data_IF_876720261461
#
_entry.id   IF_876720261461
#
_cell.length_a   1.000
_cell.length_b   1.000
_cell.length_c   1.000
_cell.angle_alpha   90.00
_cell.angle_beta   90.00
_cell.angle_gamma   90.00
#
_symmetry.space_group_name_H-M   'P 1'
#
loop_
_entity.id
_entity.type
_entity.pdbx_description
1 polymer ?
#
# COMPACT_ATOMS: atom_id res chain seq x y z
N UNK A 1 -13.61 -22.30 -9.21
CA UNK A 1 -14.03 -21.53 -7.46
C UNK A 1 -14.93 -20.79 -7.40
N UNK A 2 -15.39 -21.10 -6.14
CA UNK A 2 -16.09 -20.69 -5.33
C UNK A 2 -15.92 -19.49 -4.40
N UNK A 3 -16.56 -18.27 -4.04
CA UNK A 3 -16.48 -18.23 -2.79
C UNK A 3 -16.42 -18.56 -1.35
N UNK A 4 -17.13 -20.24 -1.42
CA UNK A 4 -17.36 -20.67 0.04
C UNK A 4 -16.08 -21.46 -0.50
N UNK A 5 -15.27 -21.51 -1.20
CA UNK A 5 -14.12 -22.30 -1.25
C UNK A 5 -12.72 -21.72 -0.15
N UNK A 6 -13.30 -20.43 -0.26
CA UNK A 6 -12.61 -19.84 1.30
C UNK A 6 -12.69 -19.68 2.69
N UNK A 7 -13.67 -20.77 2.76
CA UNK A 7 -14.44 -20.18 4.39
C UNK A 7 -15.11 -19.17 4.22
N UNK A 8 -16.14 -19.45 5.49
CA UNK A 8 -17.19 -18.28 5.74
C UNK A 8 -16.51 -17.11 6.26
N UNK A 9 -15.60 -16.98 7.07
CA UNK A 9 -15.05 -16.01 7.85
C UNK A 9 -14.25 -14.88 6.68
N UNK A 10 -13.75 -15.63 5.60
CA UNK A 10 -12.36 -14.83 4.90
C UNK A 10 -13.22 -13.69 4.34
N UNK A 11 -12.64 -12.73 4.39
CA UNK A 11 -12.81 -10.78 3.95
C UNK A 11 -12.50 -10.69 2.65
N UNK A 12 -13.18 -10.06 2.36
CA UNK A 12 -13.19 -9.15 0.94
C UNK A 12 -13.97 -7.85 0.79
N UNK A 13 -12.80 -7.62 0.25
CA UNK A 13 -12.79 -5.93 -0.20
C UNK A 13 -12.31 -5.29 -1.24
N UNK A 14 -12.12 -3.81 -1.53
CA UNK A 14 -11.72 -3.43 -2.56
C UNK A 14 -10.42 -1.98 -1.64
N UNK A 15 -9.53 -1.49 -2.58
CA UNK A 15 -8.82 -0.84 -1.29
C UNK A 15 -8.64 0.59 -2.52
N UNK A 16 -8.16 1.72 -1.57
CA UNK A 16 -7.59 2.75 -2.50
C UNK A 16 -6.99 3.88 -1.21
N UNK A 17 -6.43 4.90 -1.79
CA UNK A 17 -5.33 6.05 -1.26
C UNK A 17 -6.13 6.94 -0.85
N UNK A 18 -5.99 7.85 -0.19
CA UNK A 18 -6.24 9.48 0.17
C UNK A 18 -6.07 10.41 -1.37
N UNK A 19 -4.95 10.26 -1.81
CA UNK A 19 -4.01 11.08 -2.62
C UNK A 19 -4.47 10.60 -4.08
N UNK A 20 -4.54 9.28 -3.86
CA UNK A 20 -4.91 8.84 -5.18
C UNK A 20 -6.42 9.04 -6.37
N UNK A 21 -7.15 9.24 -4.91
CA UNK A 21 -8.71 9.38 -5.31
C UNK A 21 -9.48 10.58 -5.11
N UNK A 22 -8.98 11.21 -3.90
CA UNK A 22 -9.67 12.10 -3.18
C UNK A 22 -9.99 13.53 -4.00
N UNK A 23 -8.79 14.10 -4.30
CA UNK A 23 -8.36 15.33 -4.91
C UNK A 23 -8.85 16.42 -3.68
N UNK A 24 -9.81 17.83 -4.34
CA UNK A 24 -9.92 18.83 -2.95
C UNK A 24 -8.43 19.08 -2.40
N UNK A 25 -7.51 19.22 -3.20
CA UNK A 25 -6.22 19.11 -2.81
C UNK A 25 -5.70 19.92 -1.71
N UNK A 26 -6.51 21.46 -2.16
CA UNK A 26 -6.56 22.36 -1.13
C UNK A 26 -7.52 22.64 -0.27
N UNK A 27 -8.61 22.47 -0.48
CA UNK A 27 -10.00 22.66 -0.05
C UNK A 27 -10.04 22.47 2.24
N UNK A 28 -10.97 23.18 2.31
CA UNK A 28 -11.60 22.43 3.74
C UNK A 28 -10.16 22.88 4.71
N UNK A 29 -9.46 23.44 4.45
CA UNK A 29 -7.81 23.85 5.51
C UNK A 29 -6.85 22.44 5.43
N UNK A 30 -7.23 21.86 3.97
CA UNK A 30 -6.19 20.97 3.84
C UNK A 30 -4.56 21.42 3.94
N UNK A 31 -3.36 20.95 4.12
CA UNK A 31 -2.16 21.06 4.26
C UNK A 31 -1.67 20.49 3.15
N UNK A 32 -0.42 21.19 2.45
CA UNK A 32 0.01 20.64 1.31
C UNK A 32 0.89 19.15 1.64
N UNK A 33 0.88 18.56 1.07
CA UNK A 33 1.48 17.43 1.11
C UNK A 33 3.17 17.06 0.11
N UNK A 34 3.88 16.09 0.56
CA UNK A 34 4.62 15.68 -0.38
C UNK A 34 4.44 15.80 -1.54
N UNK A 35 3.33 14.61 -2.21
CA UNK A 35 2.86 14.58 -3.42
C UNK A 35 1.99 15.70 -3.98
N UNK A 36 1.33 16.74 -3.36
CA UNK A 36 0.82 18.01 -4.05
C UNK A 36 2.28 19.21 -4.72
N UNK A 37 3.14 18.97 -3.54
CA UNK A 37 4.80 19.20 -3.90
C UNK A 37 5.50 18.77 -5.64
N UNK A 38 4.84 17.73 -5.44
CA UNK A 38 6.02 16.97 -6.47
C UNK A 38 5.10 16.83 -7.41
N UNK A 39 3.76 16.17 -7.91
CA UNK A 39 3.01 16.35 -8.72
C UNK A 39 3.54 17.71 -9.51
N UNK A 40 3.14 19.02 -8.96
CA UNK A 40 3.37 20.42 -9.19
C UNK A 40 4.59 20.75 -9.42
N UNK A 41 5.59 19.81 -9.79
CA UNK A 41 6.90 20.21 -10.24
C UNK A 41 7.11 19.02 -11.58
N UNK A 42 7.53 20.21 -13.04
CA UNK A 42 8.29 20.03 -14.53
C UNK A 42 8.83 18.52 -14.10
N UNK A 43 8.01 17.31 -14.78
CA UNK A 43 8.74 16.38 -15.28
C UNK A 43 9.10 15.53 -14.20
N UNK A 44 8.14 15.25 -13.14
CA UNK A 44 8.20 14.45 -12.16
C UNK A 44 6.87 13.54 -12.19
N UNK A 45 6.13 13.60 -13.33
CA UNK A 45 4.78 12.99 -13.36
C UNK A 45 5.05 12.54 -15.04
N UNK A 46 4.79 11.62 -15.74
CA UNK A 46 5.14 10.97 -16.84
C UNK A 46 4.11 11.79 -17.64
N UNK A 47 2.77 12.03 -17.43
CA UNK A 47 1.73 12.96 -18.38
C UNK A 47 1.40 14.59 -17.63
N UNK A 48 2.39 14.54 -16.28
CA UNK A 48 2.41 16.02 -16.23
C UNK A 48 1.25 16.05 -15.05
N UNK A 49 0.69 15.40 -14.54
CA UNK A 49 -1.01 15.22 -13.99
C UNK A 49 -0.78 15.47 -12.48
N UNK A 50 -1.59 15.61 -11.95
CA UNK A 50 -1.34 15.94 -10.62
C UNK A 50 -2.73 15.56 -9.68
N UNK A 51 -2.65 15.30 -8.53
CA UNK A 51 -3.67 14.69 -7.56
C UNK A 51 -4.47 15.59 -7.38
N UNK A 52 -4.61 16.62 -7.65
CA UNK A 52 -5.96 18.25 -7.17
C UNK A 52 -6.86 17.66 -7.58
N UNK A 53 -7.50 16.25 -8.21
CA UNK A 53 -8.85 16.55 -8.48
C UNK A 53 -9.25 15.09 -8.51
N UNK A 54 -8.35 14.55 -9.21
CA UNK A 54 -8.57 12.94 -9.34
C UNK A 54 -9.20 12.07 -9.40
N UNK A 55 -9.99 11.29 -8.84
CA UNK A 55 -11.74 10.89 -8.71
C UNK A 55 -12.57 11.32 -7.97
N UNK A 56 -12.17 12.81 -7.24
CA UNK A 56 -13.18 13.98 -6.61
C UNK A 56 -13.91 13.05 -5.56
N UNK A 57 -13.23 11.68 -5.31
CA UNK A 57 -14.11 11.05 -4.01
C UNK A 57 -14.64 11.85 -2.96
N UNK A 58 -13.87 13.18 -2.02
CA UNK A 58 -13.83 14.04 -1.18
C UNK A 58 -15.11 14.25 -1.39
N UNK A 59 -15.60 14.90 -2.55
CA UNK A 59 -16.76 15.28 -2.87
C UNK A 59 -18.01 14.07 -3.30
N UNK A 60 -17.70 13.07 -3.65
CA UNK A 60 -18.57 12.17 -4.25
C UNK A 60 -18.03 10.88 -3.69
N UNK A 61 -18.02 10.87 -2.67
CA UNK A 61 -17.14 9.35 -1.92
C UNK A 61 -18.81 9.02 -1.24
N UNK A 62 -20.01 9.51 -1.30
CA UNK A 62 -21.46 8.96 -0.61
C UNK A 62 -21.56 7.74 -2.15
N UNK A 63 -21.56 8.33 -3.71
CA UNK A 63 -22.30 7.84 -4.59
C UNK A 63 -20.92 6.68 -4.80
N UNK A 64 -19.13 6.87 -4.52
CA UNK A 64 -18.08 5.51 -4.25
C UNK A 64 -18.74 4.51 -3.51
N UNK A 65 -19.22 4.56 -2.45
CA UNK A 65 -20.13 3.99 -1.39
C UNK A 65 -21.51 3.26 -1.79
N UNK A 66 -22.54 4.09 -2.62
CA UNK A 66 -23.26 3.52 -2.86
C UNK A 66 -23.02 2.33 -3.80
N UNK A 67 -21.90 2.24 -5.18
CA UNK A 67 -21.27 1.39 -5.77
C UNK A 67 -21.25 0.21 -5.02
N UNK A 68 -19.84 0.53 -4.23
CA UNK A 68 -19.77 -0.55 -3.29
C UNK A 68 -20.53 -1.49 -2.29
N UNK A 69 -21.77 -1.27 -1.77
CA UNK A 69 -22.58 -1.44 -1.50
C UNK A 69 -23.63 -2.60 -2.85
N UNK A 70 -23.83 -1.74 -3.71
CA UNK A 70 -24.65 -2.38 -5.07
C UNK A 70 -23.67 -3.82 -5.46
N UNK A 71 -22.02 -3.43 -5.43
CA UNK A 71 -21.21 -4.53 -5.62
C UNK A 71 -21.27 -5.64 -4.19
N UNK A 72 -21.97 -5.29 -3.51
CA UNK A 72 -21.64 -6.50 -2.02
C UNK A 72 -20.25 -6.79 -1.65
N UNK A 73 -19.35 -5.51 -1.87
CA UNK A 73 -18.44 -5.27 -0.82
C UNK A 73 -18.26 -5.48 0.43
N UNK A 74 -17.86 -6.48 1.25
CA UNK A 74 -18.38 -6.07 2.44
C UNK A 74 -17.05 -5.52 3.64
N UNK A 75 -16.18 -5.24 3.42
CA UNK A 75 -14.78 -4.19 3.73
C UNK A 75 -14.73 -3.46 2.25
N UNK A 76 -13.74 -1.91 2.91
CA UNK A 76 -13.25 -1.14 2.47
C UNK A 76 -12.28 -0.59 3.20
N UNK A 77 -10.91 -0.57 2.56
CA UNK A 77 -9.70 -0.38 2.84
C UNK A 77 -9.29 1.20 2.07
N UNK A 78 -8.65 2.03 3.01
CA UNK A 78 -8.74 3.79 2.87
C UNK A 78 -7.94 3.60 3.24
N UNK A 79 -7.07 4.91 3.22
CA UNK A 79 -6.24 5.62 4.08
C UNK A 79 -6.87 7.04 4.43
N UNK A 80 -5.99 7.48 5.61
CA UNK A 80 -6.48 8.73 6.03
C UNK A 80 -5.87 9.76 5.63
N UNK A 81 -5.70 10.91 4.85
CA UNK A 81 -4.55 12.09 4.61
C UNK A 81 -3.86 12.63 5.75
N UNK A 82 -3.30 12.56 6.19
CA UNK A 82 -2.62 13.34 7.37
C UNK A 82 -2.60 14.40 6.74
N UNK A 83 -1.90 15.37 6.26
CA UNK A 83 -2.46 16.74 5.60
C UNK A 83 -3.63 17.60 6.08
N UNK A 84 -4.85 16.45 5.46
CA UNK A 84 -6.07 17.15 6.21
C UNK A 84 -6.99 17.01 7.59
N UNK A 85 -6.06 16.37 8.56
CA UNK A 85 -5.80 16.27 10.21
C UNK A 85 -5.13 16.48 11.04
N UNK A 86 -3.60 17.25 10.30
CA UNK A 86 -3.00 18.24 10.84
C UNK A 86 -2.02 18.52 9.44
N UNK A 87 -2.93 19.91 9.04
CA UNK A 87 -2.38 20.78 8.19
C UNK A 87 -0.15 20.90 8.42
N UNK A 88 -0.03 20.80 9.19
CA UNK A 88 1.24 21.46 9.64
C UNK A 88 2.22 19.90 9.88
N UNK A 89 1.70 19.20 10.14
CA UNK A 89 2.26 17.58 10.62
C UNK A 89 1.62 17.52 11.93
N UNK A 90 1.24 18.15 12.76
CA UNK A 90 1.38 18.39 14.02
C UNK A 90 0.53 19.72 14.75
N UNK A 91 -0.01 19.72 15.78
CA UNK A 91 -0.27 21.04 16.93
C UNK A 91 -2.18 21.01 16.18
N UNK A 92 -2.31 22.24 15.97
CA UNK A 92 -4.05 22.47 15.75
C UNK A 92 -4.31 21.18 14.18
N UNK A 93 -5.56 20.58 15.24
CA UNK A 93 -6.19 20.21 13.90
C UNK A 93 -7.15 20.76 13.56
N UNK A 94 -7.43 20.16 11.73
CA UNK A 94 -8.06 20.86 10.87
C UNK A 94 -9.60 19.50 11.67
N UNK A 95 -10.92 20.74 12.27
CA UNK A 95 -11.76 19.83 12.25
C UNK A 95 -12.45 19.42 11.01
N UNK A 96 -12.63 20.06 10.23
CA UNK A 96 -13.44 19.83 8.68
C UNK A 96 -12.61 18.16 8.43
N UNK A 97 -11.65 18.13 8.58
CA UNK A 97 -10.73 17.23 7.86
C UNK A 97 -11.22 16.05 8.28
N UNK A 98 -10.93 16.23 10.10
CA UNK A 98 -11.46 15.31 11.02
C UNK A 98 -13.30 14.97 10.29
N UNK A 99 -14.06 15.94 9.99
CA UNK A 99 -15.16 15.79 9.93
C UNK A 99 -15.66 15.07 8.68
N UNK A 100 -14.83 15.27 7.93
CA UNK A 100 -15.20 14.20 5.94
C UNK A 100 -14.73 12.73 6.67
N UNK A 101 -13.49 12.62 7.32
CA UNK A 101 -13.32 10.66 8.04
C UNK A 101 -14.47 10.80 8.43
N UNK A 102 -14.75 10.82 9.78
CA UNK A 102 -16.17 10.63 10.19
C UNK A 102 -17.01 10.31 9.35
N UNK A 103 -17.56 11.27 8.59
CA UNK A 103 -18.79 10.80 7.71
C UNK A 103 -18.78 9.86 6.28
N UNK A 104 -17.22 9.75 5.84
CA UNK A 104 -16.77 8.28 5.32
C UNK A 104 -17.24 7.21 5.82
N UNK A 105 -16.34 7.20 7.35
CA UNK A 105 -16.52 6.06 8.42
C UNK A 105 -17.80 5.37 8.72
N UNK A 106 -19.10 6.62 8.76
CA UNK A 106 -20.21 6.49 9.26
C UNK A 106 -21.09 6.09 7.94
N UNK A 107 -20.67 6.44 6.90
CA UNK A 107 -21.30 6.32 5.36
C UNK A 107 -21.07 4.77 4.95
N UNK A 108 -20.21 4.22 5.57
CA UNK A 108 -19.71 2.83 5.34
C UNK A 108 -20.61 2.01 5.91
N UNK A 109 -20.59 2.17 7.21
CA UNK A 109 -20.77 1.39 8.50
C UNK A 109 -22.98 1.67 8.13
N UNK A 110 -23.02 2.48 7.74
CA UNK A 110 -24.41 2.76 7.41
C UNK A 110 -25.20 1.78 6.07
N UNK A 111 -23.92 1.69 5.33
CA UNK A 111 -24.00 0.36 3.97
C UNK A 111 -23.86 -1.02 4.34
N UNK A 112 -23.66 -1.37 5.54
CA UNK A 112 -22.84 -2.45 5.96
C UNK A 112 -21.33 -2.84 5.60
N UNK A 113 -20.97 -1.80 5.41
CA UNK A 113 -19.22 -1.92 4.77
C UNK A 113 -18.65 -2.07 5.85
N UNK A 114 -17.61 -2.72 6.01
CA UNK A 114 -16.10 -2.32 7.67
C UNK A 114 -15.39 -1.46 6.84
N UNK A 115 -15.18 -0.60 7.63
CA UNK A 115 -13.73 0.29 7.21
C UNK A 115 -12.62 -0.39 7.41
N UNK A 116 -11.72 -0.30 7.07
CA UNK A 116 -10.29 -1.09 7.13
C UNK A 116 -9.41 0.22 6.79
N UNK A 117 -8.52 0.72 7.46
CA UNK A 117 -7.99 2.16 7.71
C UNK A 117 -6.40 2.40 7.76
N UNK A 118 -6.01 2.75 6.93
CA UNK A 118 -4.66 2.91 6.48
C UNK A 118 -4.13 4.19 7.35
N UNK A 119 -3.07 4.41 8.08
CA UNK A 119 -2.87 5.59 8.72
C UNK A 119 -1.85 6.23 8.05
N UNK A 120 -0.82 5.65 7.09
CA UNK A 120 -0.24 6.61 6.07
C UNK A 120 0.06 5.78 4.75
N UNK A 121 0.01 6.49 3.74
CA UNK A 121 0.02 6.37 2.61
C UNK A 121 0.57 7.56 1.97
N UNK A 122 2.14 7.35 1.92
CA UNK A 122 2.62 8.29 1.14
C UNK A 122 2.52 9.70 1.56
N UNK A 123 1.42 10.26 1.58
CA UNK A 123 1.02 11.52 1.60
C UNK A 123 1.60 12.52 2.94
N UNK A 124 2.79 12.63 3.20
CA UNK A 124 3.61 13.22 4.40
C UNK A 124 3.22 14.74 4.13
N UNK A 125 2.61 15.85 5.07
CA UNK A 125 2.48 16.78 4.92
C UNK A 125 3.99 17.52 4.69
N UNK A 126 3.90 18.52 3.71
CA UNK A 126 5.20 19.27 3.15
C UNK A 126 5.98 19.79 4.43
N UNK A 127 5.36 20.36 5.35
CA UNK A 127 5.98 21.27 6.48
C UNK A 127 6.57 20.10 6.94
N UNK A 128 6.79 19.47 6.99
CA UNK A 128 7.40 18.02 7.79
C UNK A 128 8.71 17.89 6.77
N UNK A 129 8.70 17.71 6.27
CA UNK A 129 9.53 17.12 4.64
C UNK A 129 9.99 18.55 4.67
N UNK A 130 9.82 19.98 4.64
CA UNK A 130 10.94 21.10 4.92
C UNK A 130 11.74 20.89 5.99
N UNK A 131 11.25 20.26 7.29
CA UNK A 131 12.51 19.98 8.39
C UNK A 131 12.89 18.62 8.30
N UNK A 132 13.22 18.34 7.09
CA UNK A 132 13.81 17.12 6.58
C UNK A 132 12.97 15.78 6.55
N UNK A 133 11.58 15.55 6.83
CA UNK A 133 10.48 14.27 6.61
C UNK A 133 10.65 13.23 7.13
N UNK A 134 11.28 11.94 6.67
CA UNK A 134 11.49 10.82 7.10
C UNK A 134 13.24 10.89 7.40
N UNK A 135 13.68 11.72 7.19
CA UNK A 135 15.15 12.05 7.39
C UNK A 135 15.43 12.69 9.02
N UNK A 136 14.18 13.07 9.70
CA UNK A 136 14.45 13.40 10.89
C UNK A 136 13.59 12.93 11.96
N UNK A 137 14.25 12.57 12.68
CA UNK A 137 13.15 11.63 14.02
C UNK A 137 12.24 12.84 14.30
N UNK A 138 12.00 14.06 14.23
CA UNK A 138 10.86 14.42 14.47
C UNK A 138 10.05 13.90 13.63
N UNK A 139 9.74 13.75 12.69
CA UNK A 139 8.46 13.09 11.97
C UNK A 139 8.26 12.06 12.09
N UNK A 140 8.86 10.79 12.82
CA UNK A 140 8.70 9.82 13.84
C UNK A 140 7.72 10.40 14.98
N UNK A 141 8.39 10.80 15.39
CA UNK A 141 7.60 11.32 16.83
C UNK A 141 5.98 12.26 16.41
N UNK A 142 6.03 12.46 15.14
CA UNK A 142 5.03 13.76 14.84
C UNK A 142 3.60 12.40 14.50
N UNK A 143 4.37 11.54 13.72
CA UNK A 143 3.15 10.64 13.28
C UNK A 143 2.69 9.52 14.60
N UNK A 144 3.35 9.24 15.32
CA UNK A 144 3.09 8.83 17.18
C UNK A 144 2.03 9.92 17.39
N UNK A 145 1.87 11.17 17.04
CA UNK A 145 0.79 11.47 18.18
C UNK A 145 -0.67 12.14 17.02
N UNK A 146 0.03 11.36 15.53
CA UNK A 146 -1.34 11.49 14.55
C UNK A 146 -1.91 10.23 14.71
N UNK A 147 -1.29 9.20 15.29
CA UNK A 147 -1.40 7.37 15.32
C UNK A 147 -2.40 7.83 16.47
N UNK A 148 -1.63 8.36 17.85
CA UNK A 148 -2.50 8.50 19.35
C UNK A 148 -3.71 9.02 18.66
N UNK A 149 -3.63 10.14 17.94
CA UNK A 149 -4.73 10.75 17.69
C UNK A 149 -6.54 10.29 17.14
N UNK A 150 -6.00 9.54 15.52
CA UNK A 150 -6.79 9.05 14.98
C UNK A 150 -7.35 7.64 15.62
N UNK A 151 -6.56 7.01 16.08
CA UNK A 151 -7.03 5.75 17.02
C UNK A 151 -7.86 6.28 18.25
N UNK A 152 -7.50 7.52 19.23
CA UNK A 152 -8.92 7.73 19.49
C UNK A 152 -10.02 7.94 19.08
N UNK A 153 -9.61 8.77 18.22
CA UNK A 153 -10.87 9.69 17.65
C UNK A 153 -11.96 8.41 16.67
N UNK A 154 -10.95 7.64 15.68
CA UNK A 154 -12.39 6.84 14.77
C UNK A 154 -12.18 5.18 15.49
N UNK A 155 -11.57 4.91 16.53
CA UNK A 155 -11.36 3.66 17.04
C UNK A 155 -12.28 2.65 17.74
N UNK A 156 -13.25 4.01 17.90
CA UNK A 156 -15.13 3.25 18.49
C UNK A 156 -15.18 2.16 17.00
N UNK A 157 -15.53 2.82 15.98
CA UNK A 157 -15.61 2.47 14.44
C UNK A 157 -15.16 1.74 13.94
N UNK A 158 -13.45 1.85 14.30
CA UNK A 158 -12.97 0.98 13.34
C UNK A 158 -12.25 -0.76 13.98
N UNK A 159 -12.22 -1.81 13.09
CA UNK A 159 -12.11 -2.81 13.44
C UNK A 159 -10.69 -3.26 13.39
N UNK A 160 -10.12 -2.74 12.12
CA UNK A 160 -8.90 -2.88 11.66
C UNK A 160 -7.62 -1.74 11.15
N UNK A 161 -6.88 -1.50 11.85
CA UNK A 161 -5.77 -0.90 11.59
C UNK A 161 -4.45 -1.01 10.58
N UNK A 162 -3.64 -0.57 9.79
CA UNK A 162 -2.59 -0.49 9.01
C UNK A 162 -2.23 0.67 9.16
N UNK A 163 -0.63 0.69 9.92
CA UNK A 163 0.24 1.69 10.21
C UNK A 163 0.90 2.20 9.51
N UNK A 164 1.89 1.10 8.26
CA UNK A 164 2.26 2.13 7.37
C UNK A 164 1.91 1.12 6.28
N UNK A 165 1.59 1.95 4.82
CA UNK A 165 1.57 1.05 3.46
C UNK A 165 2.79 0.96 3.01
N UNK A 166 3.17 -0.22 2.72
CA UNK A 166 4.45 -0.13 1.54
C UNK A 166 5.85 0.86 2.04
N UNK A 167 6.54 0.51 3.40
CA UNK A 167 7.71 1.34 3.95
C UNK A 167 8.36 1.33 2.91
N UNK A 168 8.79 -0.70 2.59
CA UNK A 168 9.58 0.05 1.31
C UNK A 168 10.08 0.56 0.24
N UNK A 169 8.63 1.16 -0.59
CA UNK A 169 8.23 1.55 -1.79
C UNK A 169 8.63 3.06 -1.29
N UNK A 170 8.01 3.93 -0.37
CA UNK A 170 8.62 5.28 -0.35
C UNK A 170 9.99 5.85 0.66
N UNK A 171 10.23 4.57 1.12
CA UNK A 171 11.79 5.30 1.67
C UNK A 171 12.69 4.47 0.44
N UNK A 172 12.72 3.68 -0.77
CA UNK A 172 13.66 3.60 -1.58
C UNK A 172 13.01 4.28 -2.52
N UNK A 173 12.23 4.40 -3.44
CA UNK A 173 12.00 5.32 -3.98
C UNK A 173 11.81 6.97 -4.14
N UNK A 174 11.22 7.10 -2.83
CA UNK A 174 11.21 8.71 -2.54
C UNK A 174 12.52 9.19 -1.65
N UNK A 175 13.48 8.34 -1.17
CA UNK A 175 14.46 9.03 -0.60
C UNK A 175 15.54 7.95 -0.79
N UNK A 176 15.87 7.47 -1.69
CA UNK A 176 16.84 6.47 -2.44
C UNK A 176 17.50 6.82 -4.08
N UNK A 177 15.83 6.51 -4.65
CA UNK A 177 16.18 6.64 -6.15
C UNK A 177 15.86 8.10 -6.60
N UNK A 178 15.00 8.92 -5.76
CA UNK A 178 14.08 9.91 -6.29
C UNK A 178 13.34 9.88 -7.01
N UNK A 179 12.32 8.68 -7.22
CA UNK A 179 11.37 8.73 -8.33
C UNK A 179 9.83 8.68 -7.53
N UNK A 180 10.21 8.87 -6.48
CA UNK A 180 8.53 9.41 -5.85
C UNK A 180 9.10 10.79 -4.72
N UNK A 181 7.98 11.10 -4.62
CA UNK A 181 8.14 12.04 -3.41
C UNK A 181 8.94 11.49 -2.44
N UNK A 182 9.66 12.52 -1.78
CA UNK A 182 9.95 13.66 -1.85
C UNK A 182 11.24 13.85 -2.88
N UNK A 183 11.46 12.96 -3.82
CA UNK A 183 12.42 13.01 -4.85
C UNK A 183 13.98 12.97 -4.46
N UNK A 184 14.37 12.79 -2.90
CA UNK A 184 15.46 12.71 -2.55
C UNK A 184 16.00 11.57 -2.78
N UNK A 185 17.47 11.91 -3.08
CA UNK A 185 18.56 10.40 -3.59
C UNK A 185 19.55 10.13 -2.63
N UNK A 186 20.13 8.74 -2.84
CA UNK A 186 21.35 8.14 -2.07
C UNK A 186 21.35 8.01 -0.40
N UNK A 187 22.23 7.35 -0.43
CA UNK A 187 22.24 6.71 0.98
C UNK A 187 22.15 7.46 1.97
N UNK A 188 22.65 8.55 2.49
CA UNK A 188 22.02 9.46 3.54
C UNK A 188 21.13 9.99 3.35
N UNK A 189 19.98 10.07 2.48
CA UNK A 189 18.41 10.49 2.83
C UNK A 189 17.90 9.14 3.22
N UNK A 190 18.18 7.64 2.39
CA UNK A 190 17.72 6.36 2.40
C UNK A 190 17.90 5.39 4.18
N UNK A 191 19.36 5.67 4.76
CA UNK A 191 19.20 5.25 5.86
C UNK A 191 18.55 5.98 7.00
N UNK A 192 18.55 7.18 7.04
CA UNK A 192 17.63 7.91 8.60
C UNK A 192 15.85 7.67 7.92
N UNK A 193 15.74 7.53 6.71
CA UNK A 193 14.21 7.53 6.31
C UNK A 193 13.94 6.02 6.97
N UNK A 194 14.75 4.82 6.21
CA UNK A 194 14.00 3.78 6.78
C UNK A 194 14.44 3.39 8.20
N UNK A 195 15.42 3.98 9.22
CA UNK A 195 15.26 3.81 10.24
C UNK A 195 13.97 4.45 11.42
N UNK A 196 14.14 5.57 10.82
CA UNK A 196 12.60 6.73 11.58
C UNK A 196 10.81 5.99 10.86
N UNK A 197 10.97 5.04 9.71
CA UNK A 197 9.82 4.70 9.60
C UNK A 197 9.61 3.35 10.30
N UNK A 198 10.81 2.60 10.21
CA UNK A 198 10.75 1.15 11.07
C UNK A 198 10.27 1.48 12.51
N UNK A 199 10.81 2.96 13.31
CA UNK A 199 10.10 3.32 14.58
C UNK A 199 9.14 3.08 14.51
N UNK A 200 8.26 4.22 13.31
CA UNK A 200 7.31 4.34 13.30
C UNK A 200 6.06 3.37 13.14
N UNK A 201 6.60 2.05 12.35
CA UNK A 201 5.96 0.81 12.47
C UNK A 201 5.91 0.46 13.71
N UNK A 202 6.48 -0.01 14.55
CA UNK A 202 6.57 -0.55 15.50
C UNK A 202 6.07 0.73 16.94
N UNK A 203 5.82 1.48 17.17
CA UNK A 203 5.57 2.05 18.34
C UNK A 203 4.15 2.68 17.45
N UNK A 204 3.95 3.29 16.38
CA UNK A 204 2.49 3.29 15.84
C UNK A 204 1.52 2.04 16.05
N UNK A 205 2.07 0.87 16.21
CA UNK A 205 1.38 -0.30 16.79
C UNK A 205 1.18 -0.60 17.93
N UNK A 206 2.02 -0.10 18.53
CA UNK A 206 1.92 0.16 20.12
C UNK A 206 0.93 0.64 20.42
N UNK A 207 1.08 2.15 19.80
CA UNK A 207 0.15 3.28 20.43
C UNK A 207 -1.57 2.87 20.11
N UNK A 208 -1.55 2.44 18.38
CA UNK A 208 -2.88 1.65 18.08
C UNK A 208 -3.77 0.67 19.16
N UNK A 209 -3.12 -0.25 19.17
CA UNK A 209 -3.01 -1.24 19.94
C UNK A 209 -3.49 -1.08 21.70
N UNK A 210 -2.79 -0.07 21.47
CA UNK A 210 -3.26 0.43 23.50
C UNK A 210 -4.68 1.45 23.53
N UNK A 211 -4.58 1.71 22.53
CA UNK A 211 -5.82 2.93 22.37
C UNK A 211 -7.24 2.01 21.70
N UNK A 212 -6.99 1.09 20.70
CA UNK A 212 -8.02 -0.04 20.84
C UNK A 212 -7.64 -1.53 20.47
N UNK A 213 -7.86 -1.69 21.18
CA UNK A 213 -7.55 -3.15 22.22
C UNK A 213 -7.75 -4.56 21.61
N UNK A 214 -9.65 -4.15 20.92
CA UNK A 214 -10.26 -4.82 20.54
C UNK A 214 -10.02 -5.09 18.97
N UNK A 215 -9.99 -4.02 18.38
CA UNK A 215 -8.94 -3.87 17.19
C UNK A 215 -7.67 -5.01 16.54
N UNK A 216 -7.86 -5.60 15.37
CA UNK A 216 -6.70 -5.70 14.63
C UNK A 216 -6.24 -4.73 14.47
N UNK A 217 -4.43 -4.63 14.92
CA UNK A 217 -3.70 -3.78 14.84
C UNK A 217 -2.69 -4.53 13.67
N UNK A 218 -2.45 -4.02 12.32
CA UNK A 218 -1.22 -4.59 11.33
C UNK A 218 -0.59 -3.49 10.60
N UNK A 219 0.28 -4.39 9.81
CA UNK A 219 0.97 -2.61 8.57
C UNK A 219 1.13 -3.57 7.30
N UNK A 220 1.37 -2.88 6.12
CA UNK A 220 1.14 -3.61 5.02
C UNK A 220 2.75 -3.53 3.97
N UNK A 221 3.22 -4.58 3.27
CA UNK A 221 4.02 -4.39 2.74
C UNK A 221 3.78 -4.54 0.94
N UNK A 222 4.61 -3.89 0.34
CA UNK A 222 4.73 -4.41 -1.23
C UNK A 222 5.98 -5.65 -1.08
N UNK A 223 5.47 -6.75 -2.03
CA UNK A 223 6.19 -7.97 -2.28
C UNK A 223 6.60 -8.37 -3.27
N UNK A 224 7.19 -8.27 -3.70
CA UNK A 224 7.56 -9.75 -5.14
C UNK A 224 8.34 -10.83 -4.82
N UNK A 225 7.50 -11.70 -5.58
CA UNK A 225 8.52 -12.98 -5.62
C UNK A 225 10.05 -12.66 -6.25
N UNK A 226 11.18 -12.96 -5.56
CA UNK A 226 12.28 -12.53 -6.18
C UNK A 226 13.17 -14.12 -6.69
N UNK A 227 13.34 -14.44 -7.86
CA UNK A 227 14.32 -15.02 -8.28
C UNK A 227 15.45 -14.50 -9.48
N UNK A 228 16.69 -15.47 -8.39
CA UNK A 228 17.71 -15.00 -9.69
C UNK A 228 17.74 -15.84 -10.71
N UNK A 229 18.68 -14.51 -11.87
CA UNK A 229 18.32 -15.59 -13.42
C UNK A 229 19.80 -16.43 -13.53
N UNK A 230 19.86 -17.10 -12.49
CA UNK A 230 21.20 -18.20 -12.43
C UNK A 230 21.64 -18.21 -11.34
N UNK A 231 22.55 -19.54 -11.09
CA UNK A 231 23.45 -20.07 -9.47
C UNK A 231 24.50 -18.24 -9.26
N UNK A 232 24.56 -18.04 -10.42
CA UNK A 232 25.24 -16.88 -10.30
C UNK A 232 24.80 -15.47 -10.01
N UNK A 233 23.57 -15.68 -9.52
CA UNK A 233 22.67 -14.06 -9.18
C UNK A 233 21.79 -14.52 -7.82
N UNK A 234 22.29 -15.37 -7.38
CA UNK A 234 21.78 -15.85 -6.15
C UNK A 234 22.17 -14.90 -4.75
N UNK A 235 23.22 -14.79 -4.17
CA UNK A 235 23.15 -13.75 -3.62
C UNK A 235 22.44 -12.27 -4.22
N UNK A 236 22.77 -11.99 -5.62
CA UNK A 236 22.14 -10.76 -5.35
C UNK A 236 20.48 -10.75 -5.20
N UNK A 237 19.83 -11.85 -5.67
CA UNK A 237 18.11 -12.03 -5.56
C UNK A 237 17.93 -11.98 -3.87
N UNK A 238 18.97 -12.83 -3.01
CA UNK A 238 18.98 -12.44 -1.86
C UNK A 238 18.49 -10.77 -1.09
N UNK A 239 19.77 -10.54 -1.61
CA UNK A 239 19.82 -8.75 -1.06
C UNK A 239 18.63 -8.36 -1.72
N UNK A 240 17.96 -8.37 -2.82
CA UNK A 240 16.62 -7.91 -3.49
C UNK A 240 15.72 -8.22 -2.42
N UNK A 241 15.09 -9.41 -2.01
CA UNK A 241 14.16 -10.03 -1.49
C UNK A 241 14.57 -9.42 0.03
N UNK A 242 15.67 -9.39 0.27
CA UNK A 242 15.46 -9.15 2.15
C UNK A 242 14.94 -7.38 1.79
N UNK A 243 15.68 -6.44 0.75
CA UNK A 243 15.35 -5.00 0.80
C UNK A 243 13.91 -4.90 0.82
N UNK A 244 13.50 -5.59 -0.35
CA UNK A 244 12.25 -5.18 -1.21
C UNK A 244 11.13 -5.77 -0.06
N UNK A 245 11.09 -7.11 0.24
CA UNK A 245 10.30 -7.99 1.17
C UNK A 245 10.65 -7.82 3.09
N UNK A 246 11.60 -7.95 3.17
CA UNK A 246 11.93 -8.80 4.42
C UNK A 246 12.45 -7.46 5.37
N UNK A 247 13.28 -6.76 5.13
CA UNK A 247 13.79 -5.58 6.35
C UNK A 247 13.25 -4.75 6.94
N UNK A 248 11.79 -4.80 6.49
CA UNK A 248 10.94 -4.05 7.57
C UNK A 248 10.21 -5.26 8.40
N UNK A 249 9.54 -6.40 7.51
CA UNK A 249 9.25 -7.25 8.33
C UNK A 249 10.02 -8.15 9.46
N UNK A 250 11.42 -8.39 9.17
CA UNK A 250 12.39 -8.81 10.22
C UNK A 250 12.69 -7.67 11.18
N UNK A 251 12.97 -6.54 11.38
CA UNK A 251 13.00 -5.28 12.17
C UNK A 251 11.73 -5.31 12.97
N UNK A 252 10.25 -5.51 12.39
CA UNK A 252 9.15 -5.61 13.22
C UNK A 252 9.30 -6.73 14.31
N UNK A 253 9.47 -7.55 13.45
CA UNK A 253 9.69 -9.39 14.50
C UNK A 253 10.90 -9.01 15.41
N UNK A 254 12.07 -8.13 15.83
CA UNK A 254 13.18 -7.71 16.34
C UNK A 254 14.38 -9.00 15.99
N UNK A 255 14.14 -9.47 14.63
CA UNK A 255 15.51 -10.14 13.99
C UNK A 255 16.28 -9.03 13.67
N UNK A 256 16.45 -7.70 13.64
CA UNK A 256 17.31 -6.09 13.74
C UNK A 256 17.41 -6.52 12.25
N UNK A 257 18.79 -5.41 11.93
CA UNK A 257 19.19 -5.56 10.07
C UNK A 257 20.12 -6.19 10.34
N UNK A 258 19.98 -7.03 8.67
CA UNK A 258 20.66 -7.98 8.00
C UNK A 258 21.91 -7.56 7.81
N UNK A 259 23.03 -6.57 8.36
CA UNK A 259 24.35 -5.94 7.94
C UNK A 259 25.31 -7.29 7.39
N UNK A 260 24.93 -8.69 7.34
CA UNK A 260 26.02 -9.36 7.29
C UNK A 260 25.33 -9.86 5.78
N UNK A 261 23.81 -9.68 5.26
CA UNK A 261 23.83 -9.66 4.08
C UNK A 261 23.92 -8.08 3.20
N UNK A 262 23.97 -7.36 3.80
CA UNK A 262 23.57 -5.75 3.39
C UNK A 262 24.79 -5.04 3.98
N UNK A 263 26.11 -4.90 3.74
CA UNK A 263 27.20 -4.01 4.45
C UNK A 263 26.63 -2.66 4.81
N UNK A 264 25.91 -2.06 4.18
CA UNK A 264 25.54 -0.84 3.88
C UNK A 264 24.71 -0.42 4.97
N UNK A 265 24.01 -1.51 5.59
CA UNK A 265 23.01 -1.23 6.52
C UNK A 265 24.01 -0.93 8.18
N UNK A 266 25.44 -1.88 8.11
CA UNK A 266 25.92 -1.18 9.50
C UNK A 266 26.21 0.48 9.89
N UNK A 267 25.97 1.41 8.48
CA UNK A 267 25.80 2.88 8.74
C UNK A 267 24.55 3.44 9.30
N UNK A 268 23.76 2.29 10.13
CA UNK A 268 22.61 2.58 10.30
C UNK A 268 22.37 3.45 11.93
N UNK A 269 23.82 2.87 11.96
CA UNK A 269 23.89 3.04 14.20
C UNK A 269 24.35 4.56 14.29
N UNK A 270 24.33 5.51 13.04
CA UNK A 270 24.96 6.64 13.28
C UNK A 270 23.17 8.01 13.54
N UNK A 271 22.19 6.80 13.35
CA UNK A 271 20.91 7.29 13.13
C UNK A 271 20.30 6.30 14.30
N UNK A 272 20.37 5.49 14.83
CA UNK A 272 19.73 4.67 15.75
C UNK A 272 19.90 5.44 17.67
N UNK A 273 19.43 5.57 18.21
CA UNK A 273 19.07 5.64 19.28
C UNK A 273 19.14 4.15 20.49
N UNK A 274 19.90 4.63 22.04
CA UNK A 274 19.71 3.68 22.69
C UNK A 274 18.36 3.10 22.99
N UNK A 275 17.59 2.10 22.66
CA UNK A 275 16.59 1.05 22.55
C UNK A 275 15.60 1.54 21.39
N UNK A 276 16.48 2.12 20.37
CA UNK A 276 15.63 1.84 19.20
C UNK A 276 14.87 0.43 18.85
N UNK A 277 16.35 -0.08 18.53
CA UNK A 277 15.63 -1.55 18.61
C UNK A 277 14.49 -2.41 19.17
N UNK A 278 14.66 -1.90 20.22
CA UNK A 278 13.16 -2.74 21.40
C UNK A 278 11.94 -2.07 20.34
N UNK A 279 11.90 -0.66 20.10
CA UNK A 279 11.06 0.22 19.66
C UNK A 279 10.22 -0.06 18.11
N UNK A 280 11.25 -1.01 17.49
CA UNK A 280 10.65 -0.92 16.60
C UNK A 280 9.87 -2.31 16.27
N UNK A 281 10.39 -3.45 17.13
CA UNK A 281 9.64 -4.34 17.22
C UNK A 281 8.09 -4.25 18.07
N UNK A 282 7.46 -5.05 17.07
CA UNK A 282 5.85 -5.23 17.56
C UNK A 282 5.32 -6.22 17.00
N UNK A 283 4.53 -7.02 18.41
CA UNK A 283 3.26 -8.55 17.66
C UNK A 283 2.49 -8.08 17.20
N UNK A 284 2.03 -7.85 15.60
CA UNK A 284 0.95 -7.37 14.91
C UNK A 284 0.68 -8.78 14.87
N UNK A 285 -1.11 -8.31 15.23
CA UNK A 285 -2.08 -9.10 14.61
C UNK A 285 -2.33 -9.84 13.57
N UNK A 286 -2.13 -8.85 12.16
CA UNK A 286 -1.58 -9.76 11.14
C UNK A 286 -0.42 -8.84 10.14
N UNK A 287 -0.26 -8.71 9.40
CA UNK A 287 0.31 -8.47 8.14
C UNK A 287 -0.23 -8.41 6.60
N UNK A 288 -0.27 -6.79 6.14
CA UNK A 288 -0.49 -7.60 4.79
C UNK A 288 0.02 -7.72 3.83
N UNK A 289 -0.05 -8.02 2.96
CA UNK A 289 0.78 -8.71 1.61
C UNK A 289 -0.09 -7.67 0.30
N UNK A 290 1.11 -7.17 -0.45
CA UNK A 290 0.37 -6.68 -1.58
C UNK A 290 1.81 -6.90 -2.53
N UNK A 291 1.40 -7.49 -3.48
CA UNK A 291 1.73 -8.30 -4.83
C UNK A 291 1.26 -8.36 -6.09
N UNK A 292 1.85 -8.06 -6.63
CA UNK A 292 1.58 -7.56 -8.44
C UNK A 292 1.93 -8.37 -9.62
N UNK A 293 3.39 -8.72 -9.01
CA UNK A 293 4.51 -9.76 -10.54
C UNK A 293 5.49 -10.37 -9.27
N UNK A 294 5.93 -10.91 -10.21
CA UNK A 294 7.85 -11.33 -9.37
C UNK A 294 8.50 -10.65 -10.23
N UNK A 295 9.99 -10.14 -9.76
CA UNK A 295 11.02 -10.27 -10.33
C UNK A 295 12.39 -11.19 -10.53
N UNK A 296 12.94 -10.63 -11.53
CA UNK A 296 14.29 -11.66 -12.15
C UNK A 296 15.49 -11.05 -11.74
N UNK A 297 16.16 -11.62 -11.08
CA UNK A 297 17.39 -10.65 -10.55
C UNK A 297 18.69 -11.20 -11.18
N UNK A 298 19.19 -10.67 -12.25
CA UNK A 298 20.43 -10.83 -12.27
C UNK A 298 21.57 -10.02 -11.67
N UNK A 299 22.97 -10.80 -11.77
CA UNK A 299 24.03 -9.73 -11.21
C UNK A 299 24.39 -9.07 -11.54
N UNK A 300 24.72 -7.93 -11.39
CA UNK A 300 25.18 -6.76 -11.68
C UNK A 300 26.10 -5.77 -11.02
N UNK A 301 27.94 -5.56 -11.61
CA UNK A 301 28.74 -4.73 -10.75
C UNK A 301 27.83 -3.08 -10.76
N UNK A 302 27.53 -2.53 -11.64
CA UNK A 302 26.91 -1.25 -11.64
C UNK A 302 25.61 -0.97 -10.67
N UNK A 303 25.33 -1.77 -9.99
CA UNK A 303 24.09 -1.23 -8.66
C UNK A 303 25.13 -1.25 -7.35
N UNK A 304 25.77 -0.53 -6.53
CA UNK A 304 26.43 -0.72 -5.45
C UNK A 304 25.44 -0.82 -4.40
N UNK A 305 25.85 -1.85 -3.58
CA UNK A 305 25.40 -2.12 -2.54
C UNK A 305 24.44 -4.06 -2.53
N UNK A 306 23.62 -3.92 -3.35
CA UNK A 306 22.82 -5.00 -4.01
C UNK A 306 23.56 -6.47 -4.83
N UNK A 307 24.34 -5.33 -5.84
CA UNK A 307 25.21 -6.08 -6.75
C UNK A 307 24.63 -7.28 -8.18
N UNK A 308 23.05 -6.26 -8.16
CA UNK A 308 22.16 -7.23 -8.71
C UNK A 308 21.44 -5.68 -9.79
N UNK A 309 20.57 -6.35 -10.79
CA UNK A 309 19.35 -5.20 -11.54
C UNK A 309 18.55 -5.98 -11.56
N UNK A 310 17.29 -5.67 -11.61
CA UNK A 310 16.01 -6.35 -12.04
C UNK A 310 15.73 -6.30 -13.95
N UNK A 311 15.16 -7.93 -14.52
CA UNK A 311 15.25 -7.89 -15.69
C UNK A 311 13.69 -7.43 -15.84
N UNK A 312 13.82 -6.42 -16.63
CA UNK A 312 12.77 -6.46 -17.13
C UNK A 312 11.15 -6.88 -17.63
N UNK A 313 10.15 -7.24 -17.06
CA UNK A 313 9.10 -8.34 -17.64
C UNK A 313 8.77 -8.53 -19.24
N UNK A 314 9.09 -7.10 -19.93
CA UNK A 314 9.09 -7.25 -21.17
C UNK A 314 10.24 -7.71 -22.13
N UNK A 315 11.25 -8.33 -21.55
CA UNK A 315 12.35 -8.84 -22.01
C UNK A 315 12.32 -10.05 -21.57
N UNK A 316 11.34 -10.61 -21.27
CA UNK A 316 11.04 -12.56 -20.68
C UNK A 316 10.28 -12.65 -20.56
N UNK A 317 8.93 -12.10 -20.98
CA UNK A 317 7.12 -12.17 -21.29
C UNK A 317 6.88 -12.03 -22.69
N UNK A 318 6.33 -12.80 -23.23
CA UNK A 318 5.18 -12.87 -24.48
C UNK A 318 4.30 -11.52 -24.34
N UNK A 319 3.33 -11.28 -22.79
CA UNK A 319 2.61 -10.22 -22.41
C UNK A 319 3.22 -10.13 -21.03
N UNK A 320 2.60 -8.78 -20.81
CA UNK A 320 2.28 -8.25 -19.62
C UNK A 320 1.19 -7.01 -19.44
N UNK A 321 1.42 -6.50 -18.00
CA UNK A 321 0.44 -5.75 -17.78
C UNK A 321 0.36 -4.52 -18.59
N UNK A 322 -0.25 -3.59 -18.51
CA UNK A 322 0.07 -2.08 -19.23
C UNK A 322 0.85 -1.27 -18.62
N UNK A 323 1.30 -1.92 -16.68
CA UNK A 323 2.40 -1.06 -15.99
C UNK A 323 3.59 -2.01 -16.50
N UNK A 324 3.19 -2.83 -17.45
CA UNK A 324 4.98 -3.65 -17.86
C UNK A 324 5.27 -4.68 -17.12
N UNK A 325 4.35 -5.28 -16.10
CA UNK A 325 4.50 -6.02 -15.09
C UNK A 325 4.53 -7.51 -15.49
N UNK A 326 5.06 -8.78 -15.24
CA UNK A 326 4.73 -9.67 -15.68
C UNK A 326 3.44 -10.07 -14.71
N UNK A 327 2.06 -11.37 -15.50
CA UNK A 327 1.35 -11.77 -14.77
C UNK A 327 1.91 -13.22 -14.33
N UNK A 328 1.97 -13.44 -13.00
CA UNK A 328 2.76 -14.77 -12.26
C UNK A 328 2.64 -14.85 -11.23
N UNK A 329 1.03 -15.54 -10.65
CA UNK A 329 -0.01 -15.92 -10.40
C UNK A 329 0.83 -16.50 -8.86
N UNK A 330 1.97 -17.45 -9.47
CA UNK A 330 2.27 -18.81 -8.25
C UNK A 330 3.22 -17.58 -7.25
N UNK A 331 3.57 -16.20 -7.92
CA UNK A 331 4.36 -15.32 -7.06
C UNK A 331 3.50 -15.09 -5.44
N UNK A 332 2.32 -15.06 -5.58
CA UNK A 332 1.97 -14.58 -4.70
C UNK A 332 1.93 -15.94 -3.21
N UNK A 333 1.58 -17.23 -4.31
CA UNK A 333 1.54 -18.15 -3.76
C UNK A 333 2.98 -18.61 -2.75
N UNK A 334 4.04 -18.05 -3.05
CA UNK A 334 5.41 -18.45 -2.97
C UNK A 334 5.43 -17.47 -1.48
N UNK A 335 5.05 -16.18 -1.56
CA UNK A 335 5.35 -15.24 -0.84
C UNK A 335 4.75 -15.74 0.20
N UNK A 336 3.32 -15.83 0.29
CA UNK A 336 2.48 -16.40 1.40
C UNK A 336 3.20 -17.38 2.32
N UNK A 337 3.45 -17.93 1.83
CA UNK A 337 4.22 -19.52 2.34
C UNK A 337 5.80 -18.66 2.91
N UNK A 338 6.71 -17.96 2.22
CA UNK A 338 7.12 -17.20 2.80
C UNK A 338 7.42 -16.79 4.13
N UNK A 339 6.58 -15.45 4.10
CA UNK A 339 5.88 -14.86 5.79
C UNK A 339 5.30 -15.87 6.15
N UNK A 340 4.40 -16.61 5.87
CA UNK A 340 3.90 -17.73 6.77
C UNK A 340 5.20 -18.43 7.78
N UNK A 341 5.93 -18.81 7.06
CA UNK A 341 7.02 -19.54 8.07
C UNK A 341 7.76 -18.92 9.18
N UNK A 342 7.66 -17.02 9.13
CA UNK A 342 7.89 -16.49 10.21
C UNK A 342 7.26 -17.07 11.63
N UNK A 343 7.74 -17.17 12.75
CA UNK A 343 6.97 -17.23 14.13
C UNK A 343 6.17 -16.43 14.44
N UNK A 344 6.97 -15.32 14.06
CA UNK A 344 5.76 -13.87 14.47
C UNK A 344 4.65 -14.06 13.55
N UNK A 345 4.56 -14.35 12.43
CA UNK A 345 3.73 -13.85 11.63
C UNK A 345 2.06 -14.80 11.78
N UNK A 346 1.71 -14.31 12.48
CA UNK A 346 0.11 -14.97 13.06
C UNK A 346 -0.88 -15.01 11.82
N UNK A 347 -1.00 -13.80 11.03
CA UNK A 347 -2.15 -13.95 9.98
C UNK A 347 -1.70 -13.42 9.36
N UNK A 348 -1.99 -13.66 7.84
CA UNK A 348 -2.09 -12.47 6.55
C UNK A 348 -3.36 -12.13 6.18
N UNK A 349 -3.19 -11.09 5.22
CA UNK A 349 -4.25 -10.38 4.92
C UNK A 349 -3.29 -10.16 3.35
N UNK A 350 -4.33 -10.71 2.11
CA UNK A 350 -3.85 -10.23 0.91
C UNK A 350 -4.52 -8.61 1.16
N UNK A 351 -3.77 -7.56 0.58
CA UNK A 351 -4.12 -5.97 1.62
C UNK A 351 -4.02 -5.45 -0.16
N UNK A 352 -3.48 -5.83 -1.17
CA UNK A 352 -3.76 -5.34 -2.42
C UNK A 352 -3.12 -6.59 -3.23
N UNK A 353 -4.34 -6.20 -4.29
CA UNK A 353 -3.28 -7.31 -5.38
C UNK A 353 -4.58 -7.29 -6.85
N UNK A 354 -4.22 -6.71 -7.52
CA UNK A 354 -4.78 -6.21 -8.73
C UNK A 354 -3.93 -6.07 -10.38
N UNK A 355 -4.15 -5.74 -11.22
CA UNK A 355 -3.34 -5.20 -12.43
C UNK A 355 -4.11 -4.47 -13.62
N UNK A 356 -3.63 -3.31 -14.26
CA UNK A 356 -3.40 -2.23 -15.10
C UNK A 356 -3.58 -3.09 -16.49
N UNK A 357 -5.16 -2.39 -17.31
CA UNK A 357 -4.98 -3.53 -18.53
C UNK A 357 -5.06 -2.09 -19.21
N UNK A 358 -5.19 -1.48 -20.47
CA UNK A 358 -6.01 -0.97 -21.45
C UNK A 358 -7.91 -1.47 -21.60
N UNK A 359 -8.68 -0.51 -21.24
CA UNK A 359 -9.99 -0.78 -20.49
C UNK A 359 -10.50 -0.45 -22.38
N UNK A 360 -11.41 -1.47 -22.64
CA UNK A 360 -12.57 -1.00 -23.88
C UNK A 360 -14.08 -0.65 -23.40
N UNK A 361 -13.73 0.82 -23.93
CA UNK A 361 -15.32 1.73 -23.37
C UNK A 361 -16.57 1.21 -24.68
N UNK A 362 -17.86 0.86 -24.33
CA UNK A 362 -18.64 0.39 -25.51
C UNK A 362 -20.23 1.21 -25.02
N UNK A 363 -20.37 2.27 -25.38
CA UNK A 363 -21.63 2.59 -24.73
C UNK A 363 -21.08 2.95 -23.13
N UNK A 364 -21.80 2.49 -22.50
CA UNK A 364 -22.39 2.19 -20.59
C UNK A 364 -21.61 0.65 -20.41
N UNK A 365 -20.59 0.25 -20.92
CA UNK A 365 -19.61 -0.56 -20.75
C UNK A 365 -18.43 -0.52 -20.67
N UNK A 366 -17.51 -1.02 -19.68
CA UNK A 366 -16.38 -1.25 -20.03
C UNK A 366 -15.94 -2.76 -20.11
N UNK A 367 -15.09 -3.40 -21.10
CA UNK A 367 -14.58 -4.37 -21.15
C UNK A 367 -13.24 -4.73 -20.53
N UNK A 368 -12.83 -5.53 -19.85
CA UNK A 368 -11.71 -5.71 -19.13
C UNK A 368 -11.09 -7.92 -18.77
N UNK A 369 -11.58 -8.61 -19.88
CA UNK A 369 -11.09 -10.06 -19.69
C UNK A 369 -10.30 -10.37 -19.23
N UNK A 370 -9.08 -9.45 -19.63
CA UNK A 370 -7.73 -9.50 -18.96
C UNK A 370 -7.77 -9.55 -17.30
N UNK A 371 -7.72 -8.36 -17.14
CA UNK A 371 -8.09 -7.91 -15.48
C UNK A 371 -9.42 -9.25 -14.33
N UNK A 372 -10.29 -9.60 -15.07
CA UNK A 372 -10.99 -10.53 -14.81
C UNK A 372 -10.06 -11.70 -14.50
N UNK A 373 -9.43 -12.19 -15.84
CA UNK A 373 -8.64 -13.76 -15.51
C UNK A 373 -7.41 -13.22 -14.42
N UNK A 374 -6.99 -12.39 -14.39
CA UNK A 374 -5.57 -12.25 -13.69
C UNK A 374 -6.27 -12.29 -12.28
N UNK A 375 -7.57 -11.63 -11.51
CA UNK A 375 -8.01 -12.02 -10.35
C UNK A 375 -8.18 -13.09 -9.97
N UNK A 376 -8.99 -13.84 -11.06
CA UNK A 376 -9.24 -15.21 -11.05
C UNK A 376 -7.48 -16.03 -10.29
N UNK A 377 -6.55 -15.87 -11.63
CA UNK A 377 -5.56 -16.64 -11.33
C UNK A 377 -4.62 -16.60 -9.98
N UNK A 378 -4.75 -15.13 -9.67
CA UNK A 378 -4.24 -14.98 -8.40
C UNK A 378 -5.28 -15.48 -7.07
N UNK A 379 -5.95 -15.02 -7.20
CA UNK A 379 -7.23 -15.93 -6.01
C UNK A 379 -7.12 -17.46 -5.82
N UNK A 380 -7.14 -18.24 -7.07
CA UNK A 380 -6.51 -19.31 -7.41
C UNK A 380 -5.26 -19.73 -6.65
N UNK A 381 -4.32 -18.92 -6.53
CA UNK A 381 -2.78 -19.08 -5.74
C UNK A 381 -3.07 -18.90 -4.35
N UNK A 382 -3.86 -18.00 -3.89
CA UNK A 382 -4.34 -17.60 -2.37
C UNK A 382 -5.02 -19.07 -2.37
N UNK A 383 -5.89 -18.95 -2.80
CA UNK A 383 -6.69 -20.69 -2.59
C UNK A 383 -5.70 -21.87 -2.02
N UNK A 384 -4.62 -22.11 -2.98
CA UNK A 384 -3.98 -22.85 -3.03
C UNK A 384 -3.34 -22.94 -1.88
N UNK A 385 -2.77 -21.90 -1.47
CA UNK A 385 -1.79 -21.35 -0.20
C UNK A 385 -2.80 -21.83 0.89
N UNK A 386 -3.98 -21.09 1.16
CA UNK A 386 -4.81 -21.71 2.28
C UNK A 386 -5.28 -23.02 2.48
N UNK A 387 -5.19 -23.75 1.41
CA UNK A 387 -5.02 -25.34 1.44
C UNK A 387 -4.62 -26.07 2.04
N UNK A 388 -3.01 -25.38 1.97
CA UNK A 388 -1.77 -26.04 2.43
C UNK A 388 -1.60 -25.49 3.85
N UNK A 389 -2.59 -24.97 4.33
CA UNK A 389 -2.39 -24.60 6.35
C UNK A 389 -2.08 -23.36 6.33
N UNK A 390 -1.61 -22.56 4.77
CA UNK A 390 -1.54 -21.17 5.48
C UNK A 390 -2.36 -19.97 5.99
N UNK A 391 -1.93 -19.18 7.02
CA UNK A 391 -2.93 -19.09 8.01
C UNK A 391 -3.19 -17.17 6.97
N UNK A 392 -4.04 -17.24 5.94
CA UNK A 392 -4.21 -16.01 4.92
C UNK A 392 -6.18 -15.96 5.42
N UNK A 393 -6.50 -14.78 5.66
CA UNK A 393 -7.80 -14.56 5.97
C UNK A 393 -8.29 -13.46 5.19
N UNK A 394 -7.70 -12.62 4.56
CA UNK A 394 -8.77 -11.83 3.44
C UNK A 394 -7.88 -11.82 2.42
N UNK A 395 -8.48 -11.08 1.41
CA UNK A 395 -7.94 -10.52 -0.10
C UNK A 395 -8.97 -8.79 -0.53
N UNK A 396 -8.32 -8.26 -1.01
CA UNK A 396 -8.43 -7.06 -1.09
C UNK A 396 -8.12 -6.57 -2.27
N UNK A 397 -8.99 -6.05 -3.13
CA UNK A 397 -8.64 -5.68 -4.69
C UNK A 397 -8.07 -4.47 -4.81
N UNK A 398 -6.92 -4.23 -5.14
CA UNK A 398 -6.15 -2.85 -5.95
C UNK A 398 -6.62 -2.52 -6.95
N UNK A 399 -7.61 -1.84 -7.81
CA UNK A 399 -8.33 -1.18 -7.09
C UNK A 399 -10.08 -0.97 -6.76
N UNK A 400 -10.34 0.25 -5.80
CA UNK A 400 -11.82 0.05 -6.06
C UNK A 400 -12.27 0.62 -7.60
N UNK A 401 -11.51 2.55 -7.49
CA UNK A 401 -11.96 3.22 -8.59
C UNK A 401 -10.60 3.03 -9.34
N UNK A 402 -10.78 3.15 -11.18
CA UNK A 402 -9.23 4.21 -11.68
C UNK A 402 -9.25 4.99 -10.72
N UNK A 403 -7.48 5.72 -10.73
CA UNK A 403 -7.36 6.72 -9.72
C UNK A 403 -5.85 7.55 -10.35
N UNK A 404 -5.29 8.20 -9.48
CA UNK A 404 -4.22 8.59 -9.95
C UNK A 404 -3.13 7.83 -9.73
N UNK A 405 -2.07 7.01 -10.39
CA UNK A 405 -1.31 6.02 -10.78
C UNK A 405 0.40 6.30 -10.12
N UNK A 406 0.72 7.41 -9.01
CA UNK A 406 1.72 7.84 -8.53
C UNK A 406 2.37 8.63 -10.11
N UNK A 407 4.13 8.12 -10.08
CA UNK A 407 4.47 8.85 -10.98
C UNK A 407 3.93 8.51 -12.74
N UNK A 408 3.19 7.61 -12.67
CA UNK A 408 2.46 7.26 -13.91
C UNK A 408 0.86 7.70 -14.49
N UNK A 409 0.85 8.73 -13.34
CA UNK A 409 -0.58 9.59 -13.82
C UNK A 409 -1.66 9.11 -14.09
N UNK A 410 -2.74 9.15 -15.13
CA UNK A 410 -3.87 8.69 -15.18
C UNK A 410 -3.80 7.85 -15.67
N UNK A 411 -2.65 7.49 -16.86
CA UNK A 411 -2.56 6.11 -17.91
C UNK A 411 -2.93 4.96 -16.89
N UNK A 412 -2.45 4.08 -16.43
CA UNK A 412 -2.55 3.15 -15.64
C UNK A 412 -3.84 2.45 -15.10
N UNK A 413 -4.89 1.84 -15.35
CA UNK A 413 -6.32 2.00 -14.71
C UNK A 413 -6.22 0.15 -13.93
N UNK A 414 -6.51 0.49 -12.51
CA UNK A 414 -6.02 -0.65 -11.60
C UNK A 414 -7.66 -1.18 -11.43
N UNK A 415 -9.08 -0.34 -11.50
CA UNK A 415 -9.66 -0.08 -10.64
C UNK A 415 -10.99 -1.24 -11.34
N UNK A 416 -11.79 -1.92 -10.39
CA UNK A 416 -13.13 -2.60 -11.14
C UNK A 416 -14.03 -1.46 -11.07
N UNK A 417 -14.38 0.03 -10.89
CA UNK A 417 -14.91 0.82 -11.90
C UNK A 417 -13.94 1.50 -12.27
N UNK A 418 -14.25 1.92 -13.55
CA UNK A 418 -13.78 2.91 -14.25
C UNK A 418 -14.15 4.79 -14.01
N UNK A 419 -13.74 5.16 -13.98
CA UNK A 419 -13.68 6.78 -13.34
C UNK A 419 -13.31 7.68 -15.18
N UNK A 420 -14.03 8.03 -15.33
CA UNK A 420 -13.98 8.87 -16.60
C UNK A 420 -13.50 10.66 -16.01
N UNK A 421 -12.81 11.04 -15.72
CA UNK A 421 -11.37 11.99 -15.39
C UNK A 421 -12.00 13.39 -15.58
N UNK A 422 -12.66 13.55 -16.95
CA UNK A 422 -13.23 14.95 -17.22
C UNK A 422 -14.39 14.88 -16.50
N UNK A 423 -15.36 14.03 -16.82
CA UNK A 423 -17.08 14.09 -16.28
C UNK A 423 -17.13 13.50 -14.59
N UNK A 424 -15.95 13.22 -14.44
CA UNK A 424 -16.24 12.14 -12.98
C UNK A 424 -17.28 11.23 -12.85
N UNK A 425 -17.94 10.83 -14.10
CA UNK A 425 -18.79 9.14 -14.26
C UNK A 425 -18.07 8.50 -13.71
N UNK A 426 -18.75 7.20 -13.24
CA UNK A 426 -18.47 5.64 -12.66
C UNK A 426 -19.04 4.82 -13.53
N UNK A 427 -18.31 3.82 -13.98
CA UNK A 427 -18.70 2.49 -14.40
C UNK A 427 -17.92 1.39 -14.24
N UNK A 428 -18.81 0.50 -13.51
CA UNK A 428 -18.58 -0.77 -13.27
C UNK A 428 -17.94 -1.62 -14.58
N UNK A 429 -16.59 -2.04 -14.09
CA UNK A 429 -15.75 -2.85 -15.59
C UNK A 429 -16.69 -4.15 -15.26
N UNK A 430 -16.36 -4.86 -16.17
CA UNK A 430 -16.99 -6.65 -15.94
C UNK A 430 -16.03 -7.12 -15.36
N UNK A 431 -15.08 -6.73 -14.67
CA UNK A 431 -14.59 -7.23 -13.74
C UNK A 431 -14.96 -7.14 -12.37
N UNK A 432 -15.34 -6.48 -12.38
CA UNK A 432 -16.19 -5.40 -11.04
C UNK A 432 -17.50 -6.54 -11.15
N UNK A 433 -18.13 -6.24 -12.26
CA UNK A 433 -19.45 -7.49 -12.23
C UNK A 433 -18.99 -8.79 -11.75
N UNK A 434 -18.30 -9.03 -12.25
CA UNK A 434 -17.81 -10.38 -12.02
C UNK A 434 -17.35 -10.85 -10.94
N UNK A 435 -16.59 -9.51 -9.99
CA UNK A 435 -16.27 -9.92 -8.45
C UNK A 435 -17.30 -9.59 -7.65
N UNK A 436 -18.63 -8.69 -8.02
CA UNK A 436 -19.70 -8.74 -7.09
C UNK A 436 -20.61 -10.19 -7.35
N UNK A 437 -20.51 -10.73 -8.88
CA UNK A 437 -21.12 -12.06 -9.20
C UNK A 437 -20.52 -13.13 -7.53
N UNK A 438 -19.35 -13.12 -7.90
CA UNK A 438 -18.24 -14.46 -7.28
C UNK A 438 -18.74 -14.01 -5.97
N UNK A 439 -18.94 -12.55 -5.15
CA UNK A 439 -19.46 -12.47 -3.83
C UNK A 439 -20.71 -12.83 -3.39
N UNK A 440 -21.63 -12.94 -4.45
CA UNK A 440 -22.53 -13.16 -4.48
C UNK A 440 -23.30 -14.70 -4.43
N UNK A 441 -21.83 -15.49 -4.69
CA UNK A 441 -22.14 -17.01 -5.07
C UNK A 441 -22.44 -17.42 -6.35
N UNK A 442 -22.08 -16.68 -7.48
CA UNK A 442 -23.50 -16.87 -8.62
C UNK A 442 -22.33 -17.58 -9.85
#
# INVERSE_FOLDING_TARGET
MKRSDFGRDFLWGAASASYQIEGAYNEDGKGESVWDRFTHTPGKIHDGSTGDVACNHYHLFEKDLDIMKEMGLPLYRFSIGWPRIFPTGSGAKNQKGVDFYHRLIDGCLSRGIEPAVTLYHWDLPQTLEDRGGWTSRETYERFCEYVDFATKEYGSKIKRWMILNEPFAFTTLGYMLGQHAPGRKGPSNYLPAVHHTALAQGEGGRIAKANCPNAEVGTTYSCSWIEPAGSFSAQAAARYDYLMNRMFVETGLGLGYNTKLLPLLKKMDAFQKDGDEKRMQFDFDFIGIQNYSREIIRWSPFIPYVWGSMIPAKKRCPKTTDMGWEIYPDGIYHLLKQFASYKGVKKIYVTENGAAFPDVVTGDRVHDAERTQFIQDYLGAVLRAKNEGVNVQGYVIWSFTDNFEWAEGYRPRFGLVHVDYETQKRTVKDSGLWFRDFLAGK
#
